data_IF_720820078150
#
_entry.id   IF_720820078150
#
_cell.length_a   1.000
_cell.length_b   1.000
_cell.length_c   1.000
_cell.angle_alpha   90.00
_cell.angle_beta   90.00
_cell.angle_gamma   90.00
#
_symmetry.space_group_name_H-M   'P 1'
#
loop_
_entity.id
_entity.type
_entity.pdbx_description
1 polymer ?
#
# COMPACT_ATOMS: atom_id res chain seq x y z
N UNK A 1 26.16 -20.41 -38.61
CA UNK A 1 25.70 -21.19 -37.86
C UNK A 1 24.95 -19.94 -36.86
N UNK A 2 23.27 -20.57 -37.00
CA UNK A 2 22.67 -20.02 -36.06
C UNK A 2 22.03 -20.94 -35.10
N UNK A 3 22.84 -20.87 -34.05
CA UNK A 3 21.86 -21.40 -32.80
C UNK A 3 20.08 -20.76 -32.32
N UNK A 4 19.30 -21.03 -32.72
CA UNK A 4 17.63 -20.69 -32.66
C UNK A 4 17.45 -21.85 -31.34
N UNK A 5 18.20 -21.55 -30.32
CA UNK A 5 17.07 -22.09 -28.80
C UNK A 5 15.91 -21.86 -28.91
N UNK A 6 15.42 -23.17 -29.45
CA UNK A 6 13.65 -23.12 -29.76
C UNK A 6 13.30 -23.23 -27.85
N UNK A 7 12.92 -22.20 -27.32
CA UNK A 7 12.06 -22.15 -25.87
C UNK A 7 11.07 -23.56 -25.68
N UNK A 8 11.70 -24.19 -25.14
CA UNK A 8 11.30 -25.73 -24.54
C UNK A 8 9.72 -25.45 -24.03
N UNK A 9 8.33 -25.28 -24.91
CA UNK A 9 7.24 -24.83 -23.83
C UNK A 9 6.83 -26.64 -23.03
N UNK A 10 6.63 -25.90 -21.94
CA UNK A 10 6.10 -26.98 -21.17
C UNK A 10 4.71 -27.94 -20.97
N UNK A 11 4.96 -29.04 -21.72
CA UNK A 11 3.53 -30.07 -21.05
C UNK A 11 2.78 -29.44 -20.60
N UNK A 12 1.18 -30.10 -20.60
CA UNK A 12 0.37 -29.42 -20.15
C UNK A 12 -0.35 -29.92 -18.72
N UNK A 13 0.36 -31.09 -18.68
CA UNK A 13 0.62 -31.73 -17.67
C UNK A 13 1.43 -31.31 -16.63
N UNK A 14 2.63 -30.60 -16.73
CA UNK A 14 3.64 -30.12 -16.01
C UNK A 14 2.99 -28.68 -15.25
N UNK A 15 1.87 -27.63 -16.66
CA UNK A 15 1.66 -26.64 -16.20
C UNK A 15 0.33 -26.95 -15.03
N UNK A 16 -0.18 -28.00 -14.88
CA UNK A 16 -1.12 -28.26 -14.17
C UNK A 16 -0.71 -28.69 -13.06
N UNK A 17 0.36 -30.03 -12.96
CA UNK A 17 1.24 -30.23 -11.56
C UNK A 17 1.80 -28.86 -10.96
N UNK A 18 1.97 -27.61 -11.75
CA UNK A 18 2.63 -26.16 -11.19
C UNK A 18 0.97 -25.49 -10.77
N UNK A 19 0.18 -25.39 -11.17
CA UNK A 19 -1.24 -24.89 -10.84
C UNK A 19 -1.45 -25.38 -9.66
N UNK A 20 -1.70 -26.99 -9.75
CA UNK A 20 -2.20 -27.68 -8.39
C UNK A 20 -1.02 -27.57 -7.35
N UNK A 21 0.27 -26.84 -6.97
CA UNK A 21 1.17 -26.89 -6.54
C UNK A 21 0.71 -25.15 -5.86
N UNK A 22 0.14 -24.26 -6.90
CA UNK A 22 -0.03 -22.95 -6.00
C UNK A 22 -1.19 -22.68 -5.72
N UNK A 23 -2.21 -23.63 -6.02
CA UNK A 23 -3.63 -23.74 -5.54
C UNK A 23 -3.43 -23.97 -4.46
N UNK A 24 -2.63 -24.84 -3.66
CA UNK A 24 -2.01 -25.85 -2.58
C UNK A 24 -1.68 -24.72 -1.91
N UNK A 25 -0.78 -23.64 -1.87
CA UNK A 25 -0.44 -22.36 -1.06
C UNK A 25 -1.36 -22.26 -0.54
N UNK A 26 -2.63 -21.69 -1.43
CA UNK A 26 -3.25 -20.53 -0.70
C UNK A 26 -4.43 -21.53 -0.42
N UNK A 27 -5.26 -22.86 -0.98
CA UNK A 27 -5.95 -23.45 0.03
C UNK A 27 -5.92 -24.77 0.75
N UNK A 28 -4.48 -25.05 0.51
CA UNK A 28 -4.29 -26.76 1.61
C UNK A 28 -3.69 -26.02 2.45
N UNK A 29 -4.45 -26.70 3.61
CA UNK A 29 -4.15 -26.09 5.57
C UNK A 29 -2.29 -26.31 5.75
N UNK A 30 -1.93 -25.47 6.56
CA UNK A 30 -0.68 -25.31 6.42
C UNK A 30 0.24 -24.34 4.94
N UNK A 31 -0.44 -24.20 3.99
CA UNK A 31 -0.39 -23.65 2.87
C UNK A 31 0.17 -21.98 3.37
N UNK A 32 1.56 -21.20 2.76
CA UNK A 32 2.15 -20.28 2.94
C UNK A 32 1.35 -19.03 2.61
N UNK A 33 -0.08 -19.17 2.06
CA UNK A 33 -0.36 -18.38 1.39
C UNK A 33 -2.44 -17.78 1.72
N UNK A 34 -1.94 -18.65 3.04
CA UNK A 34 -3.50 -18.80 3.55
C UNK A 34 -5.17 -18.08 3.85
N UNK A 35 -4.15 -17.02 3.84
CA UNK A 35 -4.83 -15.17 3.67
C UNK A 35 -5.37 -14.66 2.70
N UNK A 36 -5.09 -15.60 1.79
CA UNK A 36 -5.63 -15.29 0.41
C UNK A 36 -6.60 -15.92 -0.58
N UNK A 37 -7.50 -17.16 0.57
CA UNK A 37 -8.35 -17.83 0.40
C UNK A 37 -9.35 -16.96 0.24
N UNK A 38 -10.22 -16.96 -0.93
CA UNK A 38 -11.94 -16.27 -1.12
C UNK A 38 -12.73 -17.65 -1.07
N UNK A 39 -13.89 -17.15 0.05
CA UNK A 39 -14.70 -18.48 0.36
C UNK A 39 -15.22 -18.60 -1.10
N UNK A 40 -15.53 -18.21 -2.15
CA UNK A 40 -16.75 -18.73 -3.52
C UNK A 40 -15.67 -18.91 -4.83
N UNK A 41 -14.37 -18.43 -4.48
CA UNK A 41 -13.69 -18.77 -5.68
C UNK A 41 -12.59 -18.98 -5.21
N UNK A 42 -11.84 -20.21 -6.10
CA UNK A 42 -10.42 -21.02 -5.72
C UNK A 42 -9.62 -19.76 -6.17
N UNK A 43 -8.35 -18.66 -5.24
CA UNK A 43 -7.36 -18.58 -5.87
C UNK A 43 -5.54 -19.42 -5.69
N UNK A 44 -5.07 -19.39 -7.11
CA UNK A 44 -3.39 -20.05 -7.14
C UNK A 44 -2.65 -18.95 -7.05
N UNK A 45 -1.61 -19.09 -6.05
CA UNK A 45 -0.72 -17.84 -5.66
C UNK A 45 0.34 -18.68 -5.09
N UNK A 46 1.57 -18.01 -4.92
CA UNK A 46 2.80 -18.01 -4.60
C UNK A 46 3.20 -16.61 -3.61
N UNK A 47 3.67 -16.88 -2.11
CA UNK A 47 4.39 -15.85 -1.81
C UNK A 47 5.88 -15.50 -1.95
N UNK A 48 6.39 -14.87 -1.63
CA UNK A 48 7.72 -14.25 -1.19
C UNK A 48 8.12 -12.93 -0.63
N UNK A 49 9.56 -13.42 -0.13
CA UNK A 49 9.91 -11.98 0.54
C UNK A 49 11.59 -11.86 0.06
N UNK A 50 11.96 -10.71 -0.35
CA UNK A 50 13.34 -10.62 -0.75
C UNK A 50 13.73 -9.78 -0.09
N UNK A 51 14.78 -9.54 0.58
CA UNK A 51 16.06 -9.06 1.39
C UNK A 51 15.95 -7.68 0.67
N UNK A 52 16.16 -6.09 0.96
CA UNK A 52 16.51 -5.10 0.71
C UNK A 52 17.38 -4.46 1.83
N UNK A 53 17.54 -3.25 0.96
CA UNK A 53 18.52 -2.38 1.52
C UNK A 53 17.85 -0.40 1.42
N UNK A 54 17.58 0.02 2.44
CA UNK A 54 17.09 1.08 2.15
C UNK A 54 18.00 2.06 2.69
N UNK A 55 18.67 3.09 2.39
CA UNK A 55 19.46 4.36 2.92
C UNK A 55 20.76 3.79 4.28
N UNK A 56 20.76 2.03 3.67
CA UNK A 56 21.48 1.72 4.65
C UNK A 56 21.32 0.84 5.74
N UNK A 57 19.97 1.21 5.83
CA UNK A 57 19.47 0.10 7.30
C UNK A 57 18.73 -1.25 6.08
N UNK A 58 18.80 -2.36 6.81
CA UNK A 58 17.59 -3.68 5.96
C UNK A 58 16.46 -3.24 6.45
N UNK A 59 15.99 -4.04 4.97
CA UNK A 59 14.55 -3.82 4.56
C UNK A 59 14.23 -4.82 3.62
N UNK A 60 12.67 -5.08 3.48
CA UNK A 60 12.02 -6.31 3.26
C UNK A 60 10.77 -5.86 2.26
N UNK A 61 10.52 -6.50 1.57
CA UNK A 61 9.76 -6.52 0.16
C UNK A 61 8.89 -7.80 0.08
N UNK A 62 7.77 -7.73 0.28
CA UNK A 62 6.92 -8.78 0.33
C UNK A 62 6.36 -8.78 -0.82
N UNK A 63 6.12 -10.12 -1.58
CA UNK A 63 5.21 -10.12 -2.81
C UNK A 63 4.35 -11.79 -2.34
N UNK A 64 3.66 -11.02 -3.38
CA UNK A 64 2.18 -12.08 -3.79
C UNK A 64 2.23 -12.23 -5.37
N UNK A 65 1.89 -13.24 -5.84
CA UNK A 65 1.77 -13.86 -7.14
C UNK A 65 0.50 -14.36 -7.01
N UNK A 66 -0.25 -13.67 -7.90
CA UNK A 66 -1.81 -15.00 -8.15
C UNK A 66 -2.30 -15.35 -9.17
N UNK A 67 -3.42 -15.82 -9.39
CA UNK A 67 -4.42 -15.64 -10.57
C UNK A 67 -5.61 -16.39 -9.66
N UNK A 68 -6.87 -15.76 -10.42
CA UNK A 68 -8.16 -16.45 -9.92
C UNK A 68 -9.14 -15.62 -11.32
N UNK A 69 -10.16 -16.97 -11.01
CA UNK A 69 -10.32 -18.27 -10.68
C UNK A 69 -9.54 -19.11 -11.15
N UNK A 70 -9.03 -20.37 -10.12
CA UNK A 70 -8.29 -21.63 -10.04
C UNK A 70 -8.82 -22.40 -11.38
N UNK A 71 -9.90 -22.67 -11.91
CA UNK A 71 -10.25 -23.93 -12.85
C UNK A 71 -10.15 -22.79 -13.98
N UNK A 72 -10.59 -21.67 -14.13
CA UNK A 72 -10.72 -20.31 -15.76
C UNK A 72 -10.43 -19.87 -15.24
N UNK A 73 -9.18 -19.19 -15.74
CA UNK A 73 -8.06 -17.85 -14.63
C UNK A 73 -8.45 -16.95 -15.95
N UNK A 74 -9.12 -15.88 -15.16
CA UNK A 74 -9.35 -14.55 -15.73
C UNK A 74 -8.41 -13.03 -14.93
N UNK A 75 -8.30 -13.27 -14.19
CA UNK A 75 -7.47 -12.37 -13.77
C UNK A 75 -5.85 -12.88 -12.99
N UNK A 76 -4.81 -12.20 -13.44
CA UNK A 76 -3.59 -12.19 -12.71
C UNK A 76 -2.99 -11.12 -11.60
N UNK A 77 -2.50 -11.13 -10.72
CA UNK A 77 -2.13 -9.78 -9.94
C UNK A 77 -0.94 -10.12 -9.16
N UNK A 78 -0.44 -9.74 -9.51
CA UNK A 78 1.06 -9.00 -8.64
C UNK A 78 1.43 -8.09 -7.39
N UNK A 79 1.50 -7.95 -6.45
CA UNK A 79 1.33 -7.29 -5.33
C UNK A 79 2.62 -7.08 -4.42
N UNK A 80 3.86 -5.98 -4.74
CA UNK A 80 4.77 -5.95 -3.96
C UNK A 80 4.37 -4.79 -2.83
N UNK A 81 5.26 -4.90 -2.00
CA UNK A 81 4.85 -3.86 -0.82
C UNK A 81 6.50 -3.87 0.28
N UNK A 82 7.03 -2.54 0.00
CA UNK A 82 8.68 -2.96 0.20
C UNK A 82 7.96 -2.15 2.17
N UNK A 83 9.07 -2.37 2.89
CA UNK A 83 8.74 -2.36 3.88
C UNK A 83 8.00 -3.21 4.94
N UNK A 84 7.28 -4.39 3.63
CA UNK A 84 6.58 -5.41 3.89
C UNK A 84 7.48 -6.79 4.98
N UNK A 85 7.21 -7.43 6.03
CA UNK A 85 7.92 -8.37 6.63
C UNK A 85 7.39 -9.89 5.64
N UNK A 86 6.50 -10.28 5.83
CA UNK A 86 6.17 -11.41 4.83
C UNK A 86 5.14 -11.58 3.55
N UNK A 87 5.12 -11.91 2.53
CA UNK A 87 4.49 -12.29 1.48
C UNK A 87 2.84 -12.66 1.63
N UNK A 88 2.66 -13.52 2.77
CA UNK A 88 1.48 -13.91 3.19
C UNK A 88 0.49 -13.10 3.90
N UNK A 89 1.20 -12.46 5.03
CA UNK A 89 0.65 -11.63 5.46
C UNK A 89 0.49 -10.03 4.99
N UNK A 90 1.27 -9.61 4.42
CA UNK A 90 0.93 -8.40 3.72
C UNK A 90 0.88 -8.67 2.58
N UNK A 91 1.10 -8.81 1.38
CA UNK A 91 0.69 -8.90 0.42
C UNK A 91 -0.40 -9.80 -0.08
N UNK A 92 -0.64 -10.93 0.34
CA UNK A 92 -1.23 -11.84 -0.21
C UNK A 92 -2.55 -11.42 0.41
N UNK A 93 -3.23 -10.43 1.72
CA UNK A 93 -4.52 -9.76 2.11
C UNK A 93 -5.03 -9.28 0.74
N UNK A 94 -3.97 -7.87 0.60
CA UNK A 94 -4.04 -7.06 -0.64
C UNK A 94 -4.11 -7.26 -1.75
N UNK A 95 -3.78 -8.28 -2.25
CA UNK A 95 -4.00 -9.02 -3.74
C UNK A 95 -5.87 -9.73 -3.74
N UNK A 96 -5.69 -10.42 -2.76
CA UNK A 96 -6.85 -11.13 -2.54
C UNK A 96 -8.46 -10.06 -2.35
N UNK A 97 -7.61 -8.36 -1.64
CA UNK A 97 -9.09 -7.49 -1.74
C UNK A 97 -8.95 -7.21 -3.11
N UNK A 98 -8.00 -6.78 -4.06
CA UNK A 98 -8.03 -6.60 -5.50
C UNK A 98 -8.46 -7.64 -6.37
N UNK A 99 -8.78 -9.04 -6.19
CA UNK A 99 -9.41 -10.13 -6.93
C UNK A 99 -10.67 -9.86 -6.51
N UNK A 100 -11.05 -9.79 -5.42
CA UNK A 100 -12.62 -9.43 -4.57
C UNK A 100 -13.47 -8.40 -5.23
N UNK A 101 -12.98 -7.75 -5.31
CA UNK A 101 -13.70 -6.14 -6.06
C UNK A 101 -13.72 -6.56 -7.68
N UNK A 102 -12.61 -7.12 -8.11
CA UNK A 102 -12.78 -7.01 -9.86
C UNK A 102 -13.63 -8.17 -10.25
N UNK A 103 -13.62 -9.48 -9.17
CA UNK A 103 -15.08 -10.48 -9.63
C UNK A 103 -16.07 -10.08 -9.21
N UNK A 104 -16.45 -9.08 -8.17
CA UNK A 104 -17.58 -8.36 -7.19
C UNK A 104 -18.31 -7.40 -8.90
N UNK A 105 -17.13 -6.73 -9.95
CA UNK A 105 -17.54 -5.88 -10.33
C UNK A 105 -17.97 -6.61 -11.61
N UNK A 106 -17.34 -8.00 -12.01
CA UNK A 106 -17.79 -8.76 -12.99
C UNK A 106 -19.53 -9.18 -13.28
N UNK A 107 -19.52 -9.35 -11.67
CA UNK A 107 -21.16 -9.91 -11.33
C UNK A 107 -22.07 -8.60 -10.95
N UNK A 108 -21.77 -7.56 -11.27
CA UNK A 108 -22.24 -6.11 -11.00
C UNK A 108 -22.95 -5.86 -9.68
N UNK A 109 -22.03 -6.91 -8.46
CA UNK A 109 -22.45 -6.52 -7.45
C UNK A 109 -21.64 -5.59 -6.98
N UNK A 110 -20.43 -5.03 -7.11
CA UNK A 110 -19.19 -3.96 -6.70
C UNK A 110 -19.56 -2.53 -8.05
N UNK A 111 -19.99 -1.62 -7.56
CA UNK A 111 -19.36 -0.52 -8.14
C UNK A 111 -18.23 0.61 -7.85
N UNK A 112 -17.24 0.75 -9.09
CA UNK A 112 -16.25 1.11 -8.00
C UNK A 112 -16.25 2.65 -8.34
N UNK A 113 -16.57 3.17 -6.88
CA UNK A 113 -15.81 5.30 -6.55
C UNK A 113 -14.46 5.33 -6.66
N UNK A 114 -13.93 6.13 -8.02
CA UNK A 114 -12.99 6.12 -8.34
C UNK A 114 -12.66 7.81 -7.14
N UNK A 115 -11.92 8.04 -6.20
CA UNK A 115 -11.66 9.26 -5.37
C UNK A 115 -10.45 9.66 -5.78
N UNK A 116 -10.23 11.06 -5.97
CA UNK A 116 -8.89 11.84 -5.95
C UNK A 116 -8.58 11.80 -4.71
N UNK A 117 -7.32 11.09 -4.87
CA UNK A 117 -6.87 11.11 -2.91
C UNK A 117 -5.62 12.53 -3.11
N UNK A 118 -5.92 13.02 -1.63
CA UNK A 118 -4.36 14.37 -2.02
C UNK A 118 -2.97 13.20 -1.84
N UNK A 119 -2.13 13.59 -2.77
CA UNK A 119 -0.72 12.56 -2.46
C UNK A 119 -0.32 12.75 -0.78
N UNK A 120 0.03 11.76 -0.69
CA UNK A 120 1.16 11.60 1.03
C UNK A 120 1.99 12.86 0.72
N UNK A 121 1.95 13.62 1.50
CA UNK A 121 3.38 14.91 1.49
C UNK A 121 4.26 14.43 2.92
N UNK A 122 4.00 13.35 3.80
CA UNK A 122 4.43 13.41 4.44
C UNK A 122 5.50 12.48 4.39
N UNK A 123 6.90 12.53 5.12
CA UNK A 123 8.45 11.15 5.17
C UNK A 123 7.06 10.31 5.29
N UNK A 124 6.89 9.11 4.62
CA UNK A 124 7.04 7.75 5.54
C UNK A 124 7.69 7.59 6.03
N UNK A 125 7.41 7.75 7.57
CA UNK A 125 8.20 6.91 8.64
C UNK A 125 8.94 5.35 7.89
N UNK A 126 9.56 4.70 7.27
CA UNK A 126 9.90 3.49 7.06
C UNK A 126 9.67 2.82 8.11
N UNK A 127 8.29 2.61 8.49
CA UNK A 127 8.14 1.41 9.77
C UNK A 127 7.65 0.06 8.80
N UNK A 128 8.14 -0.97 9.19
CA UNK A 128 7.81 -2.25 8.95
C UNK A 128 6.39 -2.72 9.02
N UNK A 129 5.66 -3.12 8.20
CA UNK A 129 4.28 -3.54 8.35
C UNK A 129 4.49 -5.11 8.04
N UNK A 130 4.10 -5.38 9.68
CA UNK A 130 3.98 -6.77 9.35
C UNK A 130 3.13 -7.62 9.14
N UNK A 131 1.96 -7.08 9.27
CA UNK A 131 0.40 -7.76 8.51
C UNK A 131 -0.47 -6.61 8.41
N UNK A 132 -1.21 -6.79 7.13
CA UNK A 132 -2.58 -6.35 6.63
C UNK A 132 -3.65 -7.09 6.75
N UNK A 133 -4.89 -6.53 7.10
CA UNK A 133 -6.24 -6.69 7.70
C UNK A 133 -6.98 -5.76 6.72
N UNK A 134 -8.39 -6.01 6.28
CA UNK A 134 -9.53 -5.47 6.27
C UNK A 134 -10.59 -5.76 6.79
N UNK A 135 -11.28 -4.35 7.40
CA UNK A 135 -12.52 -4.85 8.16
C UNK A 135 -13.40 -5.23 7.09
N UNK A 136 -14.44 -6.21 7.35
CA UNK A 136 -15.49 -6.84 6.69
C UNK A 136 -14.61 -7.33 5.39
N UNK A 137 -13.67 -7.88 5.21
CA UNK A 137 -13.01 -9.23 4.28
C UNK A 137 -13.38 -10.11 5.01
N UNK A 138 -13.59 -11.02 4.19
CA UNK A 138 -13.93 -12.99 3.98
C UNK A 138 -12.80 -13.58 4.69
N UNK A 139 -11.78 -13.12 5.51
CA UNK A 139 -10.50 -13.74 5.62
C UNK A 139 -10.91 -15.06 7.36
N UNK A 140 -10.82 -15.96 7.27
CA UNK A 140 -10.98 -17.13 8.25
C UNK A 140 -10.39 -16.33 9.65
N UNK A 141 -10.46 -15.79 10.07
CA UNK A 141 -9.92 -15.44 11.57
C UNK A 141 -9.72 -16.77 12.45
N UNK A 142 -8.28 -17.14 12.26
CA UNK A 142 -7.85 -18.47 13.20
C UNK A 142 -6.92 -19.50 12.32
N UNK A 143 -6.04 -19.87 12.42
CA UNK A 143 -5.06 -20.19 13.90
C UNK A 143 -3.75 -19.39 14.05
N UNK A 144 -3.90 -19.46 15.37
CA UNK A 144 -2.28 -18.89 16.53
C UNK A 144 -1.13 -19.89 16.10
N UNK A 145 0.14 -19.13 15.26
CA UNK A 145 1.08 -19.04 15.44
C UNK A 145 1.99 -18.17 14.84
N UNK A 146 2.00 -17.19 15.55
CA UNK A 146 2.53 -16.48 15.82
C UNK A 146 2.30 -15.47 17.17
N UNK A 147 2.98 -15.96 18.37
CA UNK A 147 3.02 -15.45 19.43
C UNK A 147 4.30 -14.50 19.72
N UNK A 148 3.81 -13.17 19.29
CA UNK A 148 5.19 -12.03 19.72
C UNK A 148 3.99 -11.14 19.53
N UNK A 149 3.56 -10.93 21.35
CA UNK A 149 2.51 -9.67 21.69
C UNK A 149 2.96 -8.67 21.65
N UNK A 150 2.98 -7.68 20.20
CA UNK A 150 3.18 -6.37 20.13
C UNK A 150 2.78 -5.36 19.80
N UNK A 151 1.44 -4.99 20.60
CA UNK A 151 0.64 -3.57 20.17
C UNK A 151 -0.21 -3.28 18.97
N UNK A 152 -1.37 -3.30 19.05
CA UNK A 152 -1.94 -2.62 17.72
C UNK A 152 -1.81 -0.85 18.09
N UNK A 153 -1.21 -0.35 17.06
CA UNK A 153 -1.20 0.94 16.48
C UNK A 153 -2.33 1.15 15.84
N UNK A 154 -3.32 1.86 16.30
CA UNK A 154 -3.80 2.84 15.27
C UNK A 154 -3.33 3.55 14.64
N UNK A 155 -3.43 3.38 13.43
CA UNK A 155 -3.06 4.78 12.68
C UNK A 155 -3.39 5.72 12.14
N UNK A 156 -3.25 6.65 13.75
CA UNK A 156 -3.51 8.10 13.42
C UNK A 156 -3.06 8.58 12.89
N UNK A 157 -3.70 9.32 11.51
CA UNK A 157 -3.12 10.64 10.47
C UNK A 157 -3.07 11.86 11.22
N UNK A 158 -1.26 12.22 10.99
CA UNK A 158 -1.18 13.46 11.81
C UNK A 158 -1.58 14.14 10.94
N UNK A 159 -1.68 15.38 11.79
CA UNK A 159 -2.15 17.02 11.11
C UNK A 159 -1.47 17.16 9.94
N UNK A 160 -2.28 18.51 9.28
CA UNK A 160 -1.57 19.62 8.17
C UNK A 160 -1.09 20.85 8.56
N UNK A 161 0.29 20.88 8.17
CA UNK A 161 0.81 22.81 8.18
C UNK A 161 2.16 22.79 7.76
N UNK A 162 2.69 22.24 6.35
CA UNK A 162 3.72 22.29 6.31
C UNK A 162 3.78 22.50 4.48
N UNK A 163 4.34 23.67 4.00
CA UNK A 163 4.57 24.06 2.66
C UNK A 163 5.78 23.33 2.08
N UNK A 164 5.07 22.73 0.69
CA UNK A 164 6.26 22.01 -0.10
C UNK A 164 7.25 22.69 -0.57
N UNK A 165 8.32 22.75 -0.64
CA UNK A 165 9.89 22.51 -1.63
C UNK A 165 9.35 21.75 -2.76
N UNK A 166 8.94 22.69 -4.18
CA UNK A 166 8.78 22.56 -5.06
C UNK A 166 10.35 22.88 -5.78
N UNK A 167 11.35 21.73 -6.07
CA UNK A 167 12.17 22.33 -7.40
C UNK A 167 11.68 22.20 -8.85
N UNK A 168 11.52 24.11 -9.77
CA UNK A 168 11.17 23.80 -10.32
C UNK A 168 11.91 22.93 -11.48
N UNK A 169 10.71 22.48 -12.72
CA UNK A 169 11.16 21.57 -13.69
C UNK A 169 12.46 22.20 -14.89
N UNK A 170 13.07 21.15 -15.35
CA UNK A 170 14.83 21.68 -16.07
C UNK A 170 13.70 22.18 -17.57
N UNK A 171 14.56 22.76 -17.88
CA UNK A 171 14.25 23.33 -19.72
C UNK A 171 14.39 22.63 -20.29
N UNK A 172 14.12 22.96 -21.97
CA UNK A 172 14.61 21.50 -22.94
C UNK A 172 15.84 20.97 -23.36
N UNK A 173 16.74 22.13 -22.65
CA UNK A 173 17.84 21.32 -23.04
C UNK A 173 18.71 20.62 -21.29
N UNK A 174 17.89 20.16 -20.59
CA UNK A 174 18.36 19.60 -19.54
C UNK A 174 18.90 20.61 -18.33
N UNK A 175 18.66 21.52 -18.42
CA UNK A 175 19.67 22.45 -17.05
C UNK A 175 18.38 22.73 -16.10
N UNK A 176 18.93 22.68 -14.81
CA UNK A 176 18.28 22.85 -13.73
C UNK A 176 19.17 24.31 -12.83
N UNK A 177 18.41 25.26 -12.88
CA UNK A 177 19.26 26.60 -12.18
C UNK A 177 18.72 26.24 -10.87
N UNK A 178 20.37 26.06 -10.30
CA UNK A 178 20.25 26.03 -8.42
C UNK A 178 20.03 27.64 -8.14
N UNK A 179 19.39 27.55 -6.98
CA UNK A 179 19.26 29.12 -6.28
C UNK A 179 20.62 29.22 -5.64
N UNK A 180 20.90 30.31 -5.11
CA UNK A 180 21.85 30.29 -3.91
C UNK A 180 21.38 30.49 -2.26
N UNK A 181 22.01 30.15 -1.08
CA UNK A 181 21.27 29.51 -0.09
C UNK A 181 20.61 31.20 0.40
N UNK A 182 19.35 31.18 0.93
CA UNK A 182 18.71 32.14 1.82
C UNK A 182 18.95 31.49 2.99
N UNK A 183 19.43 32.48 3.94
CA UNK A 183 19.99 32.72 5.42
C UNK A 183 18.78 32.35 6.08
N UNK A 184 19.25 31.19 6.77
CA UNK A 184 18.20 30.46 8.15
C UNK A 184 18.12 31.04 9.47
N UNK A 185 16.46 31.43 9.25
CA UNK A 185 15.69 32.47 10.28
C UNK A 185 15.65 31.45 12.17
N UNK A 186 16.40 32.28 12.82
CA UNK A 186 16.43 32.21 14.22
C UNK A 186 14.98 31.19 14.78
N UNK A 187 15.06 30.37 15.84
CA UNK A 187 13.78 29.75 16.42
C UNK A 187 13.13 30.40 17.25
N UNK A 188 11.94 30.83 17.30
CA UNK A 188 11.06 31.87 17.70
C UNK A 188 10.54 30.32 19.10
N UNK A 189 10.27 30.77 20.27
CA UNK A 189 10.31 29.89 21.77
C UNK A 189 9.03 29.41 21.75
N UNK A 190 9.36 27.70 22.34
CA UNK A 190 7.74 26.93 22.61
C UNK A 190 7.11 27.76 23.58
N UNK A 191 5.66 27.94 23.47
CA UNK A 191 4.78 28.39 24.46
C UNK A 191 4.77 27.05 25.26
N UNK A 192 4.53 27.03 26.40
CA UNK A 192 4.80 26.14 27.81
C UNK A 192 3.38 25.66 27.93
N UNK A 193 3.68 24.60 28.19
CA UNK A 193 2.22 23.81 28.59
C UNK A 193 1.67 24.66 29.72
N UNK A 194 -0.10 24.67 29.37
CA UNK A 194 -0.98 25.06 30.14
C UNK A 194 -1.64 24.10 31.71
N UNK A 195 -1.19 25.15 32.91
CA UNK A 195 -1.51 23.85 34.62
C UNK A 195 -3.17 23.47 34.17
N UNK A 196 -3.13 22.83 34.81
CA UNK A 196 -4.64 22.00 35.34
C UNK A 196 -5.69 22.82 35.76
N UNK A 197 -5.53 23.99 35.98
CA UNK A 197 -6.96 24.74 36.62
C UNK A 197 -7.64 25.63 35.22
N UNK A 198 -7.05 25.63 34.17
CA UNK A 198 -7.89 26.25 33.14
C UNK A 198 -8.70 25.29 32.26
N UNK A 199 -8.47 24.05 32.88
CA UNK A 199 -9.41 22.80 32.44
C UNK A 199 -10.62 22.65 32.98
N UNK A 200 -11.02 23.71 33.91
CA UNK A 200 -11.71 23.57 34.98
C UNK A 200 -12.94 24.82 34.72
N UNK A 201 -12.60 25.89 34.17
CA UNK A 201 -13.67 26.67 33.96
C UNK A 201 -13.93 27.13 32.61
N UNK A 202 -14.81 26.98 32.11
CA UNK A 202 -15.13 26.67 30.73
C UNK A 202 -15.22 27.52 29.82
N UNK A 203 -14.64 28.07 29.09
CA UNK A 203 -14.52 29.39 27.68
C UNK A 203 -15.37 28.77 26.78
N UNK A 204 -16.46 28.84 26.11
CA UNK A 204 -16.98 28.15 24.72
C UNK A 204 -16.28 29.03 23.66
N UNK A 205 -15.39 28.70 22.55
CA UNK A 205 -14.67 29.51 21.48
C UNK A 205 -15.69 28.74 20.15
N UNK A 206 -16.17 29.87 19.02
CA UNK A 206 -17.28 29.47 18.32
C UNK A 206 -16.01 29.21 17.10
N UNK A 207 -17.22 27.88 16.36
CA UNK A 207 -16.17 27.31 15.34
C UNK A 207 -16.16 28.37 14.21
N UNK A 208 -14.64 28.14 13.80
CA UNK A 208 -14.42 28.98 12.79
C UNK A 208 -15.18 28.19 11.15
N UNK A 209 -15.28 29.73 9.97
CA UNK A 209 -15.86 29.30 8.90
C UNK A 209 -15.05 28.22 7.99
N UNK A 210 -15.21 27.11 7.08
CA UNK A 210 -14.75 26.46 6.37
C UNK A 210 -13.74 27.06 5.29
N UNK A 211 -12.99 27.01 5.04
CA UNK A 211 -12.53 27.80 3.79
C UNK A 211 -12.40 27.30 2.37
N UNK A 212 -12.46 28.16 0.94
CA UNK A 212 -13.16 28.37 0.35
C UNK A 212 -11.55 27.43 -0.69
N UNK A 213 -12.30 26.98 -1.88
CA UNK A 213 -10.89 26.39 -2.51
C UNK A 213 -10.74 27.72 -3.61
N UNK A 214 -9.21 27.76 -4.15
CA UNK A 214 -8.50 28.63 -4.83
C UNK A 214 -9.09 28.70 -5.88
N UNK A 215 -9.12 30.21 -6.39
CA UNK A 215 -9.90 30.83 -7.79
C UNK A 215 -8.56 30.25 -8.99
N UNK A 216 -8.83 29.62 -10.05
CA UNK A 216 -7.85 29.76 -11.12
C UNK A 216 -7.84 30.47 -12.07
N UNK A 217 -6.87 31.33 -11.84
CA UNK A 217 -6.87 32.78 -13.07
C UNK A 217 -6.45 32.33 -13.88
N UNK A 218 -7.48 32.40 -15.31
CA UNK A 218 -7.22 32.38 -16.88
C UNK A 218 -6.00 33.32 -16.63
N UNK A 219 -5.72 32.75 -17.82
CA UNK A 219 -4.36 33.29 -18.82
C UNK A 219 -5.17 34.56 -19.37
N UNK A 220 -4.77 35.82 -19.62
CA UNK A 220 -5.19 37.21 -19.90
C UNK A 220 -4.52 36.33 -21.62
N UNK A 221 -5.14 36.80 -22.46
CA UNK A 221 -5.13 36.61 -23.90
C UNK A 221 -3.91 37.96 -24.15
N UNK A 222 -2.90 37.84 -25.34
CA UNK A 222 -2.50 39.11 -25.69
C UNK A 222 -2.47 38.45 -27.41
#
# INVERSE_FOLDING_TARGET
MLLTKTAKSRSREQIDLVRKGLWKVVNEDGGTGGRARLKNVQVAGKTGTAQATDRGHKDTVAWFACFAPFDNPKYVVAVMVQGGEHGGSVAGPVATRILERTLAMDEGAFDMQVAWLTPAHKSNPFQMIKDVNYAGGNVPSGDEENADDSQNADAQMASTDAAPDVEPEADSQGKVRRRVPVARAVPVATPQPRNFFERLFGVRRQPAAVPTPPTVRRPRAR
#
